data_IF_405830088426
#
_entry.id   IF_405830088426
#
_cell.length_a   1.000
_cell.length_b   1.000
_cell.length_c   1.000
_cell.angle_alpha   90.00
_cell.angle_beta   90.00
_cell.angle_gamma   90.00
#
_symmetry.space_group_name_H-M   'P 1'
#
loop_
_entity.id
_entity.type
_entity.pdbx_description
1 polymer ?
#
# COMPACT_ATOMS: atom_id res chain seq x y z
N UNK A 1 5.13 47.30 0.73
CA UNK A 1 5.79 46.03 0.30
C UNK A 1 5.61 45.16 1.38
N UNK A 2 5.77 45.45 2.96
CA UNK A 2 6.08 44.81 3.88
C UNK A 2 4.66 43.84 4.31
N UNK A 3 3.25 44.32 4.18
CA UNK A 3 2.31 43.87 4.84
C UNK A 3 1.83 42.34 3.77
N UNK A 4 2.13 42.53 2.39
CA UNK A 4 1.72 41.89 1.24
C UNK A 4 2.88 40.71 2.13
N UNK A 5 4.62 40.99 1.56
CA UNK A 5 4.58 39.63 2.13
C UNK A 5 4.74 38.98 3.94
N UNK A 6 4.38 39.48 4.94
CA UNK A 6 3.47 39.12 6.36
C UNK A 6 2.35 38.50 5.29
N UNK A 7 1.50 38.75 4.75
CA UNK A 7 0.21 37.94 4.43
C UNK A 7 0.89 36.44 3.40
N UNK A 8 1.63 36.55 2.57
CA UNK A 8 2.48 35.61 2.01
C UNK A 8 3.14 34.32 2.73
N UNK A 9 3.74 34.87 3.71
CA UNK A 9 4.83 34.37 4.61
C UNK A 9 3.99 33.30 6.02
N UNK A 10 2.43 34.06 6.01
CA UNK A 10 1.47 33.65 6.67
C UNK A 10 0.66 32.31 6.31
N UNK A 11 0.51 32.93 4.64
CA UNK A 11 -0.71 31.62 4.32
C UNK A 11 0.60 30.45 3.68
N UNK A 12 2.29 30.69 3.37
CA UNK A 12 3.56 29.77 2.90
C UNK A 12 3.21 28.66 4.62
N UNK A 13 3.15 29.51 5.88
CA UNK A 13 3.52 28.83 7.04
C UNK A 13 2.05 27.63 7.53
N UNK A 14 0.63 28.70 7.23
CA UNK A 14 0.04 27.86 7.11
C UNK A 14 -0.29 26.60 6.77
N UNK A 15 -0.09 26.37 5.53
CA UNK A 15 -0.19 25.70 4.15
C UNK A 15 1.03 24.49 4.74
N UNK A 16 1.98 24.88 5.57
CA UNK A 16 3.42 23.82 5.69
C UNK A 16 2.94 23.11 7.21
N UNK A 17 2.24 23.98 7.99
CA UNK A 17 1.78 23.58 9.44
C UNK A 17 0.45 22.27 9.30
N UNK A 18 -0.44 22.47 7.96
CA UNK A 18 -1.43 21.91 7.94
C UNK A 18 -1.16 20.83 7.21
N UNK A 19 -0.46 20.56 6.20
CA UNK A 19 0.61 19.43 5.68
C UNK A 19 0.97 18.69 7.12
N UNK A 20 2.08 19.44 8.02
CA UNK A 20 2.77 18.70 8.91
C UNK A 20 1.57 18.05 10.08
N UNK A 21 0.56 18.41 10.31
CA UNK A 21 -0.28 18.06 11.16
C UNK A 21 -1.10 16.88 10.35
N UNK A 22 -1.21 16.99 9.15
CA UNK A 22 -1.96 15.97 8.54
C UNK A 22 -0.86 14.23 8.41
N UNK A 23 0.38 14.94 8.44
CA UNK A 23 1.79 13.38 8.41
C UNK A 23 1.42 13.21 9.67
N UNK A 24 1.43 14.22 10.89
CA UNK A 24 1.41 13.78 12.26
C UNK A 24 0.18 12.69 12.66
N UNK A 25 -0.94 13.12 12.18
CA UNK A 25 -2.31 12.72 12.38
C UNK A 25 -2.31 10.69 11.44
N UNK A 26 -1.62 11.01 10.52
CA UNK A 26 -1.98 9.67 9.58
C UNK A 26 -0.46 8.82 9.82
N UNK A 27 0.81 9.47 9.96
CA UNK A 27 1.96 8.71 9.82
C UNK A 27 2.21 8.05 11.61
N UNK A 28 2.47 9.48 12.66
CA UNK A 28 2.65 8.76 13.48
C UNK A 28 1.70 9.35 14.68
N UNK A 29 0.58 9.07 14.59
CA UNK A 29 -0.73 8.73 15.59
C UNK A 29 -0.44 7.49 16.33
N UNK A 30 -0.47 7.80 17.87
CA UNK A 30 -0.48 7.05 18.52
C UNK A 30 -2.06 6.49 18.80
N UNK A 31 -3.17 6.75 18.29
CA UNK A 31 -4.47 6.73 18.54
C UNK A 31 -4.63 4.72 17.76
N UNK A 32 -4.95 3.76 18.99
CA UNK A 32 -5.69 2.72 18.40
C UNK A 32 -6.57 2.67 17.22
N UNK A 33 -7.60 3.52 16.85
CA UNK A 33 -8.90 3.38 16.42
C UNK A 33 -8.07 4.10 14.18
N UNK A 34 -6.92 4.83 15.03
CA UNK A 34 -6.06 5.44 13.41
C UNK A 34 -5.38 3.78 12.54
N UNK A 35 -4.90 3.57 13.89
CA UNK A 35 -3.64 2.90 13.43
C UNK A 35 -4.43 1.42 12.86
N UNK A 36 -5.81 1.15 13.91
CA UNK A 36 -6.25 -0.25 13.27
C UNK A 36 -7.26 0.20 11.56
N UNK A 37 -7.67 1.67 11.01
CA UNK A 37 -8.22 1.55 9.89
C UNK A 37 -7.10 1.77 8.82
N UNK A 38 -5.55 1.72 9.04
CA UNK A 38 -3.94 1.46 8.00
C UNK A 38 -4.46 0.06 7.99
N UNK A 39 -4.15 -0.93 9.09
CA UNK A 39 -4.00 -2.14 8.84
C UNK A 39 -5.14 -2.58 7.99
N UNK A 40 -6.58 -2.65 7.94
CA UNK A 40 -7.99 -2.97 7.49
C UNK A 40 -7.26 -2.50 5.82
N UNK A 41 -7.02 -1.48 5.71
CA UNK A 41 -7.05 -0.56 4.00
C UNK A 41 -5.51 -1.62 3.93
N UNK A 42 -4.51 -1.36 4.33
CA UNK A 42 -3.61 -2.49 3.88
C UNK A 42 -3.46 -4.23 3.70
N UNK A 43 -4.82 -4.79 4.87
CA UNK A 43 -5.27 -5.98 4.29
C UNK A 43 -5.89 -6.52 3.53
N UNK A 44 -6.71 -5.29 3.17
CA UNK A 44 -7.81 -5.45 1.72
C UNK A 44 -7.40 -5.57 0.66
N UNK A 45 -6.04 -4.25 0.33
CA UNK A 45 -4.86 -4.60 -0.62
C UNK A 45 -3.88 -5.55 -0.84
N UNK A 46 -3.42 -6.27 0.33
CA UNK A 46 -2.86 -7.55 0.61
C UNK A 46 -3.25 -8.70 0.04
N UNK A 47 -4.54 -8.41 0.44
CA UNK A 47 -6.08 -9.71 -0.56
C UNK A 47 -5.94 -9.43 -1.79
N UNK A 48 -6.23 -8.47 -2.11
CA UNK A 48 -6.49 -7.98 -3.78
C UNK A 48 -5.46 -8.63 -4.22
N UNK A 49 -4.27 -8.47 -4.26
CA UNK A 49 -2.73 -8.33 -4.84
C UNK A 49 -2.47 -10.45 -4.49
N UNK A 50 -2.45 -10.85 -3.00
CA UNK A 50 -2.76 -12.50 -3.12
C UNK A 50 -3.58 -13.25 -4.15
N UNK A 51 -5.15 -12.62 -4.13
CA UNK A 51 -5.74 -13.44 -5.01
C UNK A 51 -5.42 -13.09 -6.64
N UNK A 52 -5.22 -12.17 -6.98
CA UNK A 52 -4.79 -12.28 -8.64
C UNK A 52 -3.73 -12.95 -8.49
N UNK A 53 -2.43 -13.05 -7.87
CA UNK A 53 -1.77 -14.43 -7.58
C UNK A 53 -2.04 -15.65 -7.85
N UNK A 54 -3.21 -15.71 -6.60
CA UNK A 54 -3.71 -16.90 -6.93
C UNK A 54 -4.01 -17.51 -8.46
N UNK A 55 -5.08 -16.15 -9.12
CA UNK A 55 -5.42 -16.71 -10.14
C UNK A 55 -4.49 -16.90 -11.91
N UNK A 56 -3.78 -16.08 -11.24
CA UNK A 56 -2.27 -16.31 -12.03
C UNK A 56 -1.86 -17.88 -12.00
N UNK A 57 -1.85 -18.38 -11.21
CA UNK A 57 -1.14 -19.91 -10.93
C UNK A 57 -2.26 -21.08 -11.39
N UNK A 58 -3.96 -20.37 -10.67
CA UNK A 58 -4.83 -21.42 -12.04
C UNK A 58 -4.58 -21.38 -13.43
N UNK A 59 -4.69 -20.22 -13.96
CA UNK A 59 -4.18 -20.00 -15.34
C UNK A 59 -3.13 -20.76 -15.90
N UNK A 60 -1.91 -20.63 -15.36
CA UNK A 60 -0.92 -21.61 -15.66
C UNK A 60 -0.77 -23.33 -15.64
N UNK A 61 -1.96 -23.90 -14.37
CA UNK A 61 -2.17 -25.35 -14.22
C UNK A 61 -3.27 -25.16 -15.21
N UNK A 62 -4.13 -24.52 -15.71
CA UNK A 62 -5.56 -25.06 -16.23
C UNK A 62 -5.26 -24.93 -17.96
N UNK A 63 -4.50 -24.13 -18.41
CA UNK A 63 -2.94 -23.97 -19.56
C UNK A 63 -2.22 -25.61 -20.07
N UNK A 64 -2.52 -26.60 -20.62
CA UNK A 64 -1.80 -27.51 -20.91
C UNK A 64 -0.68 -27.49 -21.38
N UNK A 65 -0.17 -26.39 -21.47
CA UNK A 65 1.20 -25.44 -21.87
C UNK A 65 1.15 -24.46 -21.44
N UNK A 66 2.74 -24.17 -21.01
CA UNK A 66 3.77 -23.02 -20.16
C UNK A 66 2.93 -22.00 -20.85
N UNK A 67 2.42 -20.97 -20.22
CA UNK A 67 2.31 -19.57 -20.52
C UNK A 67 3.24 -18.42 -20.23
N UNK A 68 3.97 -18.74 -18.76
CA UNK A 68 5.22 -17.97 -18.41
C UNK A 68 6.73 -18.63 -18.71
N UNK A 69 6.59 -20.25 -19.52
CA UNK A 69 7.91 -20.79 -19.96
C UNK A 69 9.12 -21.18 -19.40
N UNK A 70 8.91 -20.74 -17.71
CA UNK A 70 10.19 -20.48 -16.85
C UNK A 70 9.38 -21.24 -15.54
N UNK A 71 10.04 -22.05 -15.09
CA UNK A 71 9.92 -23.10 -13.76
C UNK A 71 10.31 -22.24 -12.68
N UNK A 72 11.53 -21.09 -12.78
CA UNK A 72 11.55 -20.49 -11.55
C UNK A 72 11.30 -19.25 -11.23
N UNK A 73 10.79 -18.63 -11.93
CA UNK A 73 9.43 -17.78 -11.82
C UNK A 73 8.39 -18.06 -11.64
N UNK A 74 7.57 -19.18 -11.77
CA UNK A 74 6.87 -19.91 -11.54
C UNK A 74 7.10 -20.27 -9.94
N UNK A 75 8.21 -20.43 -9.29
CA UNK A 75 8.00 -21.12 -8.10
C UNK A 75 8.19 -19.69 -7.24
N UNK A 76 9.12 -18.90 -7.68
CA UNK A 76 8.91 -17.14 -6.88
C UNK A 76 7.51 -17.10 -6.66
N UNK A 77 6.59 -17.08 -7.63
CA UNK A 77 5.26 -17.11 -7.78
C UNK A 77 4.25 -17.51 -6.77
N UNK A 78 4.89 -18.66 -6.58
CA UNK A 78 3.61 -19.36 -5.98
C UNK A 78 4.50 -19.14 -3.95
N UNK A 79 5.72 -18.84 -3.88
CA UNK A 79 5.85 -18.67 -2.59
C UNK A 79 5.54 -17.04 -2.22
N UNK A 80 5.79 -16.39 -3.54
CA UNK A 80 5.08 -15.21 -2.87
C UNK A 80 3.54 -15.09 -2.67
N UNK A 81 3.32 -15.93 -3.02
CA UNK A 81 1.31 -15.99 -2.55
C UNK A 81 1.13 -16.68 -1.82
N UNK A 82 1.81 -17.55 -1.02
CA UNK A 82 2.04 -17.93 0.24
C UNK A 82 2.30 -17.32 1.12
N UNK A 83 3.48 -16.16 1.42
CA UNK A 83 3.75 -15.29 1.81
C UNK A 83 2.76 -14.02 2.16
N UNK A 84 2.73 -13.50 1.10
CA UNK A 84 1.37 -12.42 1.11
C UNK A 84 -0.38 -13.17 2.00
N UNK A 85 -0.50 -14.30 1.69
CA UNK A 85 -1.67 -15.00 2.49
C UNK A 85 -1.51 -15.31 3.86
N UNK A 86 -0.44 -15.60 4.24
CA UNK A 86 0.25 -15.42 5.79
C UNK A 86 0.51 -14.60 6.45
N UNK A 87 1.44 -13.29 5.96
CA UNK A 87 1.81 -12.54 6.64
C UNK A 87 1.00 -11.30 6.61
N UNK A 88 0.36 -11.26 5.13
CA UNK A 88 -0.21 -9.56 5.40
C UNK A 88 -1.73 -9.91 5.25
N UNK A 89 -2.25 -10.81 5.28
CA UNK A 89 -3.54 -11.10 4.98
C UNK A 89 -4.27 -11.26 6.79
#
# INVERSE_FOLDING_TARGET
MNLLNNEYNNSTSNWIINISNWIERWIFSTNHKDIGTWYIILGVLMGLVGTSLSVLIRIELGSGGSIIGDSIFYNAVITAHGLIMIFFF
#
